data_IF_678353929835
#
_entry.id   IF_678353929835
#
_cell.length_a   1.000
_cell.length_b   1.000
_cell.length_c   1.000
_cell.angle_alpha   90.00
_cell.angle_beta   90.00
_cell.angle_gamma   90.00
#
_symmetry.space_group_name_H-M   'P 1'
#
loop_
_entity.id
_entity.type
_entity.pdbx_description
1 polymer ?
#
# COMPACT_ATOMS: atom_id res chain seq x y z
N UNK A 1 8.24 2.59 30.90
CA UNK A 1 9.19 1.05 30.42
C UNK A 1 9.81 2.00 28.89
N UNK A 2 10.82 2.05 28.83
CA UNK A 2 11.87 2.32 27.51
C UNK A 2 11.54 1.68 26.77
N UNK A 3 10.96 2.06 25.53
CA UNK A 3 11.27 0.40 24.36
C UNK A 3 12.51 0.68 24.03
N UNK A 4 13.18 -0.42 24.09
CA UNK A 4 14.76 -0.46 23.87
C UNK A 4 14.68 -0.37 21.76
N UNK A 5 15.63 0.46 21.57
CA UNK A 5 14.93 1.20 19.92
C UNK A 5 15.88 0.27 19.58
N UNK A 6 16.01 -0.85 18.61
CA UNK A 6 16.14 -1.98 18.21
C UNK A 6 17.32 -1.36 17.24
N UNK A 7 18.66 -1.93 17.25
CA UNK A 7 19.54 -1.58 16.35
C UNK A 7 19.32 -1.98 14.96
N UNK A 8 19.46 -0.93 14.07
CA UNK A 8 19.10 -1.18 12.33
C UNK A 8 20.03 -2.82 11.85
N UNK A 9 19.75 -3.31 11.39
CA UNK A 9 19.75 -4.19 10.57
C UNK A 9 20.85 -4.19 9.43
N UNK A 10 20.42 -3.30 8.84
CA UNK A 10 21.01 -2.93 7.38
C UNK A 10 22.60 -1.70 7.93
N UNK A 11 23.55 -1.83 6.84
CA UNK A 11 24.79 -0.89 7.06
C UNK A 11 24.22 0.67 5.96
N UNK A 12 22.39 0.64 5.72
CA UNK A 12 21.74 1.58 5.09
C UNK A 12 22.00 3.49 5.98
N UNK A 13 22.16 4.26 5.65
CA UNK A 13 21.87 5.45 5.96
C UNK A 13 20.63 6.00 6.81
N UNK A 14 19.72 6.28 7.70
CA UNK A 14 19.07 7.18 7.96
C UNK A 14 18.14 7.84 7.16
N UNK A 15 18.98 8.02 6.23
CA UNK A 15 18.38 9.12 5.15
C UNK A 15 18.66 8.35 3.92
N UNK A 16 17.87 8.67 2.58
CA UNK A 16 18.71 8.43 1.27
C UNK A 16 17.53 8.77 0.66
N UNK A 17 18.17 9.60 -0.38
CA UNK A 17 17.52 10.40 -1.05
C UNK A 17 17.54 9.94 -2.82
N UNK A 18 16.50 9.79 -2.97
CA UNK A 18 16.34 9.52 -4.15
C UNK A 18 15.25 10.10 -5.30
N UNK A 19 15.98 10.41 -6.80
CA UNK A 19 14.76 11.20 -7.57
C UNK A 19 13.62 10.90 -7.90
N UNK A 20 13.22 10.25 -7.61
CA UNK A 20 11.28 9.59 -7.66
C UNK A 20 10.26 9.73 -6.19
N UNK A 21 11.23 9.39 -5.59
CA UNK A 21 10.49 8.98 -4.22
C UNK A 21 10.74 9.70 -3.47
N UNK A 22 12.10 10.83 -3.31
CA UNK A 22 12.15 11.95 -2.68
C UNK A 22 13.13 11.24 -1.68
N UNK A 23 12.99 11.85 -0.24
CA UNK A 23 13.69 11.05 0.89
C UNK A 23 12.94 9.91 1.70
N UNK A 24 13.91 8.65 1.85
CA UNK A 24 13.14 7.87 2.26
C UNK A 24 13.79 8.15 3.58
N UNK A 25 13.15 7.79 4.67
CA UNK A 25 13.88 7.83 6.44
C UNK A 25 13.41 6.09 6.61
N UNK A 26 14.33 6.16 7.59
CA UNK A 26 14.92 4.86 8.13
C UNK A 26 13.20 4.91 9.37
N UNK A 27 12.23 4.14 9.22
CA UNK A 27 11.27 4.43 10.10
C UNK A 27 11.65 3.12 11.23
N UNK A 28 11.98 2.13 11.24
CA UNK A 28 11.79 0.96 11.95
C UNK A 28 12.83 -0.55 11.56
N UNK A 29 13.09 -1.20 13.05
CA UNK A 29 13.65 -2.43 12.45
C UNK A 29 12.84 -3.35 12.86
N UNK A 30 11.99 -4.21 12.18
CA UNK A 30 11.61 -5.35 12.35
C UNK A 30 12.42 -6.83 12.25
N UNK A 31 12.39 -7.32 13.28
CA UNK A 31 13.34 -8.49 12.67
C UNK A 31 14.42 -8.66 12.23
N UNK A 32 14.29 -9.11 10.66
CA UNK A 32 15.97 -8.84 10.11
C UNK A 32 15.67 -7.95 9.03
N UNK A 33 14.49 -6.82 9.18
CA UNK A 33 14.63 -5.75 7.98
C UNK A 33 14.17 -4.60 8.58
N UNK A 34 15.35 -3.47 7.72
CA UNK A 34 14.62 -2.15 7.81
C UNK A 34 13.39 -1.87 7.20
N UNK A 35 12.99 -0.74 7.80
CA UNK A 35 11.43 -0.05 7.09
C UNK A 35 12.01 1.04 7.04
N UNK A 36 11.88 1.65 5.62
CA UNK A 36 11.80 3.10 5.65
C UNK A 36 10.73 3.62 4.31
N UNK A 37 10.47 4.62 5.11
CA UNK A 37 9.17 5.23 4.63
C UNK A 37 9.39 6.47 4.35
N UNK A 38 8.73 7.10 2.95
CA UNK A 38 8.51 8.52 2.53
C UNK A 38 7.26 9.01 2.02
N UNK A 39 7.00 10.19 2.02
CA UNK A 39 5.10 10.64 1.87
C UNK A 39 4.93 11.31 0.53
N UNK A 40 4.69 10.54 -0.25
CA UNK A 40 3.84 11.47 -1.63
C UNK A 40 2.72 11.81 -1.62
N UNK A 41 2.13 12.90 -2.95
CA UNK A 41 0.94 12.97 -3.41
C UNK A 41 1.10 11.95 -4.76
N UNK A 42 -0.01 11.41 -4.48
CA UNK A 42 -0.77 10.00 -5.52
C UNK A 42 -2.00 10.54 -6.29
N UNK A 43 -2.51 10.83 -7.01
CA UNK A 43 -4.26 11.09 -7.35
C UNK A 43 -4.55 12.42 -6.43
N UNK A 44 -3.68 13.11 -6.26
CA UNK A 44 -4.06 14.73 -5.32
C UNK A 44 -4.52 14.00 -3.94
N UNK A 45 -4.09 12.98 -3.16
CA UNK A 45 -3.87 12.15 -1.52
C UNK A 45 -2.52 12.12 -1.56
N UNK A 46 -2.09 12.43 0.23
CA UNK A 46 -0.98 12.57 0.86
C UNK A 46 -0.79 10.53 1.06
N UNK A 47 0.33 9.71 0.45
CA UNK A 47 0.13 8.36 0.85
C UNK A 47 1.97 8.01 1.66
N UNK A 48 2.13 7.22 2.51
CA UNK A 48 3.18 6.76 2.89
C UNK A 48 3.53 5.63 1.56
N UNK A 49 4.66 5.59 1.37
CA UNK A 49 5.11 4.66 0.42
C UNK A 49 6.33 3.84 1.86
N UNK A 50 5.78 2.78 1.98
CA UNK A 50 6.57 1.67 2.99
C UNK A 50 8.28 0.71 2.27
N UNK A 51 9.15 0.33 1.90
CA UNK A 51 9.95 -0.15 2.00
C UNK A 51 10.92 -1.40 2.73
N UNK A 52 11.20 -2.04 2.17
CA UNK A 52 12.32 -3.05 3.14
C UNK A 52 13.23 -3.40 2.73
N UNK A 53 14.25 -3.41 3.55
CA UNK A 53 15.36 -4.13 2.92
C UNK A 53 14.82 -6.23 2.79
N UNK A 54 15.56 -6.35 1.45
CA UNK A 54 15.76 -7.94 1.50
C UNK A 54 16.57 -8.36 2.50
N UNK A 55 16.75 -9.62 2.39
CA UNK A 55 17.46 -10.81 3.32
C UNK A 55 19.10 -10.37 2.87
N UNK A 56 19.71 -9.89 2.29
CA UNK A 56 21.25 -9.22 1.69
C UNK A 56 20.93 -7.80 2.66
N UNK A 57 19.99 -7.46 3.32
CA UNK A 57 20.05 -5.91 3.65
C UNK A 57 19.58 -4.63 2.56
N UNK A 58 19.46 -5.04 1.56
CA UNK A 58 19.82 -4.09 0.58
C UNK A 58 18.36 -3.78 0.21
N UNK A 59 18.09 -2.50 -0.02
CA UNK A 59 16.99 -1.70 -0.31
C UNK A 59 16.27 -1.52 -1.41
N UNK A 60 17.20 -2.00 -2.75
CA UNK A 60 17.14 -1.39 -3.88
C UNK A 60 16.26 -1.97 -4.84
N UNK A 61 15.97 -3.31 -4.39
CA UNK A 61 14.96 -4.16 -4.97
C UNK A 61 13.19 -3.51 -5.08
N UNK A 62 12.78 -2.77 -3.79
CA UNK A 62 11.67 -2.06 -3.08
C UNK A 62 11.82 -0.70 -3.92
N UNK A 63 13.09 -0.12 -3.83
CA UNK A 63 13.04 1.36 -4.60
C UNK A 63 12.72 0.94 -5.73
N UNK A 64 13.35 0.09 -6.82
CA UNK A 64 13.11 0.08 -8.04
C UNK A 64 10.90 -0.22 -8.54
N UNK A 65 10.54 -1.00 -7.39
CA UNK A 65 9.33 -1.66 -7.41
C UNK A 65 8.68 -0.39 -7.16
N UNK A 66 8.97 0.25 -6.03
CA UNK A 66 8.60 1.40 -5.75
C UNK A 66 8.06 2.56 -6.59
N UNK A 67 9.14 3.03 -7.49
CA UNK A 67 9.84 4.20 -8.33
C UNK A 67 8.58 3.80 -9.87
N UNK A 68 8.77 2.04 -9.91
CA UNK A 68 7.62 2.04 -11.20
C UNK A 68 6.33 2.47 -10.93
N UNK A 69 6.06 1.92 -9.61
CA UNK A 69 4.60 2.11 -8.38
C UNK A 69 3.68 3.62 -9.38
N UNK A 70 5.28 4.54 -8.48
CA UNK A 70 4.71 5.96 -8.64
C UNK A 70 4.75 6.70 -10.07
N UNK A 71 5.55 6.22 -11.19
CA UNK A 71 5.74 6.64 -12.25
C UNK A 71 4.48 6.35 -13.09
N UNK A 72 3.89 4.62 -12.76
CA UNK A 72 2.91 3.86 -12.97
C UNK A 72 1.43 4.28 -12.63
N UNK A 73 1.25 5.15 -11.65
CA UNK A 73 0.65 5.26 -10.80
C UNK A 73 -1.15 5.38 -11.42
N UNK A 74 -1.26 6.21 -12.21
CA UNK A 74 -2.34 6.29 -13.39
C UNK A 74 -2.94 5.07 -14.22
N UNK A 75 -2.31 4.30 -14.47
CA UNK A 75 -2.25 2.92 -14.93
C UNK A 75 -2.16 2.00 -14.27
N UNK A 76 -2.02 2.05 -12.79
CA UNK A 76 -2.63 0.80 -11.93
C UNK A 76 -3.48 1.06 -10.92
N UNK A 77 -3.98 2.38 -11.01
CA UNK A 77 -4.99 3.26 -10.60
C UNK A 77 -6.76 2.22 -11.49
N UNK A 78 -6.29 2.89 -12.98
CA UNK A 78 -7.44 2.14 -13.50
C UNK A 78 -7.26 0.51 -13.11
N UNK A 79 -6.29 -0.24 -12.88
CA UNK A 79 -6.52 -1.86 -12.83
C UNK A 79 -7.15 -2.02 -11.57
N UNK A 80 -6.85 -1.24 -10.80
CA UNK A 80 -7.05 -1.20 -9.43
C UNK A 80 -9.14 -1.27 -9.12
N UNK A 81 -9.34 0.22 -10.02
CA UNK A 81 -10.85 0.36 -10.05
C UNK A 81 -10.91 -0.48 -10.99
N UNK A 82 -11.08 -1.33 -11.71
CA UNK A 82 -11.47 -2.55 -12.40
C UNK A 82 -11.52 -4.04 -11.74
N UNK A 83 -10.43 -4.50 -10.85
CA UNK A 83 -10.28 -5.20 -10.10
C UNK A 83 -11.42 -4.79 -8.93
N UNK A 84 -11.43 -3.72 -7.69
CA UNK A 84 -12.43 -3.81 -6.96
C UNK A 84 -14.00 -3.73 -7.73
N UNK A 85 -14.02 -2.97 -8.83
CA UNK A 85 -15.43 -3.50 -9.65
C UNK A 85 -15.85 -4.95 -10.11
N UNK A 86 -15.19 -5.75 -10.37
CA UNK A 86 -14.91 -6.94 -10.31
C UNK A 86 -15.18 -8.31 -9.35
N UNK A 87 -14.17 -7.97 -8.26
CA UNK A 87 -13.74 -8.69 -7.26
C UNK A 87 -14.98 -8.10 -5.58
N UNK A 88 -14.55 -6.82 -5.50
CA UNK A 88 -15.24 -6.19 -4.28
C UNK A 88 -16.85 -5.93 -4.32
N UNK A 89 -16.91 -4.87 -5.68
CA UNK A 89 -18.00 -4.30 -5.12
C UNK A 89 -19.65 -5.30 -5.62
N UNK A 90 -19.86 -6.48 -6.12
CA UNK A 90 -20.69 -7.16 -6.33
C UNK A 90 -20.82 -7.55 -4.45
N UNK A 91 -19.76 -8.18 -3.99
CA UNK A 91 -19.61 -8.76 -2.82
C UNK A 91 -20.33 -7.84 -1.45
N UNK A 92 -19.43 -6.69 -1.92
CA UNK A 92 -20.23 -5.40 -0.95
C UNK A 92 -21.45 -4.88 -0.71
N UNK A 93 -22.24 -5.10 -2.00
CA UNK A 93 -23.68 -4.47 -1.69
C UNK A 93 -24.85 -5.79 -1.28
N UNK A 94 -24.37 -6.84 -1.75
CA UNK A 94 -24.58 -8.30 -1.39
C UNK A 94 -24.77 -8.60 -0.15
N UNK A 95 -23.88 -8.43 0.46
CA UNK A 95 -23.06 -9.53 1.91
C UNK A 95 -23.08 -7.47 3.25
N UNK A 96 -22.77 -6.95 3.04
CA UNK A 96 -22.65 -5.72 3.35
C UNK A 96 -23.84 -4.44 3.68
N UNK A 97 -24.30 -4.39 2.45
CA UNK A 97 -25.80 -3.45 2.32
C UNK A 97 -26.69 -4.56 2.14
N UNK A 98 -27.06 -5.90 2.37
CA UNK A 98 -28.08 -6.74 2.08
C UNK A 98 -29.32 -5.89 2.16
N UNK A 99 -29.55 -5.78 3.47
CA UNK A 99 -30.71 -4.72 3.94
C UNK A 99 -31.23 -3.12 3.17
N UNK A 100 -30.23 -2.62 2.58
CA UNK A 100 -29.67 -1.29 2.14
C UNK A 100 -29.52 -1.14 1.33
N UNK A 101 -30.44 0.11 0.61
CA UNK A 101 -30.12 0.50 -0.50
C UNK A 101 -28.80 0.60 -1.27
N UNK A 102 -28.14 -0.18 -2.24
CA UNK A 102 -26.85 -0.42 -2.46
C UNK A 102 -26.16 0.72 -3.16
N UNK A 103 -25.04 1.00 -3.04
CA UNK A 103 -23.93 1.76 -3.46
C UNK A 103 -23.46 1.63 -5.20
N UNK A 104 -23.02 2.49 -5.55
CA UNK A 104 -23.22 2.80 -7.00
C UNK A 104 -21.47 2.57 -6.57
N UNK A 105 -20.94 2.02 -7.84
CA UNK A 105 -19.28 2.13 -7.87
C UNK A 105 -18.67 3.10 -7.78
N UNK A 106 -19.12 4.82 -8.09
CA UNK A 106 -18.23 6.00 -7.51
C UNK A 106 -18.42 5.95 -6.50
N UNK A 107 -19.58 5.63 -5.58
CA UNK A 107 -20.20 6.15 -4.11
C UNK A 107 -18.61 5.15 -3.08
N UNK A 108 -18.66 3.84 -4.01
CA UNK A 108 -18.08 3.13 -3.17
C UNK A 108 -15.91 3.66 -3.68
N UNK A 109 -15.83 3.94 -4.30
CA UNK A 109 -14.62 4.65 -5.10
C UNK A 109 -14.39 5.75 -4.10
N UNK A 110 -15.30 6.91 -3.85
CA UNK A 110 -15.20 8.03 -2.83
C UNK A 110 -15.06 8.02 -1.98
N UNK A 111 -15.61 6.82 -1.06
CA UNK A 111 -15.48 6.23 0.25
C UNK A 111 -13.90 5.76 0.58
N UNK A 112 -13.14 5.13 -0.52
CA UNK A 112 -11.96 4.03 0.05
C UNK A 112 -10.92 5.77 -0.64
N UNK A 113 -10.16 5.71 0.70
CA UNK A 113 -8.60 7.00 0.32
C UNK A 113 -7.64 5.61 0.78
N UNK A 114 -6.47 5.62 -0.60
CA UNK A 114 -5.39 5.56 -0.25
C UNK A 114 -4.76 5.86 0.96
N UNK A 115 -3.94 4.92 1.34
CA UNK A 115 -3.08 5.65 3.12
C UNK A 115 -1.47 5.34 2.48
N UNK A 116 -1.52 4.00 2.32
CA UNK A 116 -0.33 3.37 2.26
C UNK A 116 0.16 2.80 1.02
N UNK A 117 1.13 2.37 0.50
CA UNK A 117 1.67 1.59 -0.63
C UNK A 117 2.95 1.30 0.14
N UNK A 118 3.22 -0.55 0.27
CA UNK A 118 4.12 -1.19 0.82
C UNK A 118 5.11 -1.91 -0.59
N UNK A 119 6.03 -1.72 -0.97
CA UNK A 119 6.88 -2.43 -2.08
C UNK A 119 7.75 -3.56 -0.90
N UNK A 120 7.54 -4.87 -1.68
CA UNK A 120 8.22 -5.50 -0.44
C UNK A 120 9.40 -6.41 -1.97
N UNK A 121 10.46 -6.54 -1.23
CA UNK A 121 11.33 -7.47 -1.95
C UNK A 121 11.27 -8.57 -3.23
N UNK A 122 10.40 -8.25 -3.85
CA UNK A 122 9.93 -8.83 -4.75
C UNK A 122 8.64 -8.25 -5.62
N UNK A 123 8.07 -9.30 -6.43
CA UNK A 123 7.21 -8.50 -7.73
C UNK A 123 6.21 -8.07 -6.99
N UNK A 124 5.47 -8.39 -5.49
CA UNK A 124 4.56 -8.10 -4.81
C UNK A 124 4.42 -6.80 -4.11
N UNK A 125 2.95 -5.95 -4.59
CA UNK A 125 3.26 -4.56 -3.25
C UNK A 125 1.56 -4.71 -2.80
N UNK A 126 1.60 -4.04 -1.77
CA UNK A 126 0.01 -3.67 -1.05
C UNK A 126 -0.21 -2.34 -0.72
N UNK A 127 -1.55 -2.23 -1.22
CA UNK A 127 -2.26 -0.70 -1.32
C UNK A 127 -2.93 -0.77 -0.11
N UNK A 128 -3.23 0.15 0.85
CA UNK A 128 -4.02 -0.18 1.90
C UNK A 128 -5.05 1.38 1.79
N UNK A 129 -5.99 0.78 2.07
CA UNK A 129 -7.07 1.99 2.05
C UNK A 129 -7.53 2.32 3.02
N UNK A 130 -8.05 3.43 4.27
CA UNK A 130 -8.78 4.09 4.97
C UNK A 130 -10.02 3.82 4.11
N UNK A 131 -11.05 2.67 4.51
CA UNK A 131 -12.55 2.46 3.97
C UNK A 131 -13.71 3.26 4.51
N UNK A 132 -13.09 3.98 5.56
CA UNK A 132 -14.52 4.34 6.06
C UNK A 132 -15.36 3.85 6.82
N UNK A 133 -16.23 3.94 6.43
CA UNK A 133 -17.33 2.91 6.88
C UNK A 133 -17.93 1.98 6.03
N UNK A 134 -17.53 1.99 5.12
CA UNK A 134 -17.57 0.74 4.42
C UNK A 134 -17.60 -0.90 4.94
N UNK A 135 -16.95 -0.97 5.48
CA UNK A 135 -16.23 -2.53 6.11
C UNK A 135 -16.18 -2.34 7.89
N UNK A 136 -17.42 -1.55 8.47
CA UNK A 136 -17.50 -1.46 9.99
C UNK A 136 -15.74 -0.70 10.28
N UNK A 137 -15.22 -0.01 10.20
CA UNK A 137 -14.13 0.39 10.12
C UNK A 137 -12.75 -0.29 10.62
N UNK A 138 -12.98 -1.78 8.94
CA UNK A 138 -11.98 -2.26 8.44
C UNK A 138 -11.33 -1.78 7.61
N UNK A 139 -10.07 -2.15 7.56
CA UNK A 139 -9.14 -1.11 6.31
C UNK A 139 -9.35 -2.18 5.28
N UNK A 140 -8.79 -1.67 4.06
CA UNK A 140 -9.28 -2.88 2.80
C UNK A 140 -7.77 -2.52 2.19
N UNK A 141 -7.09 -3.60 1.79
CA UNK A 141 -5.87 -4.50 1.28
C UNK A 141 -6.20 -4.55 0.09
N UNK A 142 -5.07 -4.15 -0.87
CA UNK A 142 -5.32 -4.91 -2.41
C UNK A 142 -3.91 -5.71 -2.19
N UNK A 143 -3.57 -6.84 -2.69
CA UNK A 143 -2.69 -7.09 -3.29
C UNK A 143 -2.13 -7.44 -4.56
N UNK A 144 -1.46 -6.71 -5.06
CA UNK A 144 -0.79 -6.78 -6.52
C UNK A 144 0.51 -7.48 -6.66
N UNK A 145 0.64 -8.41 -7.20
CA UNK A 145 1.81 -9.03 -7.81
C UNK A 145 2.57 -8.79 -9.22
N UNK A 146 3.00 -9.81 -10.19
CA UNK A 146 3.60 -9.69 -11.03
C UNK A 146 2.46 -8.93 -12.30
N UNK A 147 4.08 -8.02 -13.00
CA UNK A 147 2.89 -7.31 -14.43
C UNK A 147 1.75 -6.14 -14.03
N UNK A 148 2.41 -5.81 -12.42
CA UNK A 148 1.01 -4.94 -12.17
C UNK A 148 -0.53 -5.46 -12.19
N UNK A 149 -0.49 -6.62 -11.70
CA UNK A 149 -1.79 -6.99 -11.56
C UNK A 149 -2.38 -7.57 -10.30
N UNK A 150 -4.01 -7.14 -9.85
CA UNK A 150 -4.36 -7.28 -8.47
C UNK A 150 -4.84 -9.00 -8.56
N UNK A 151 -4.53 -9.22 -7.27
CA UNK A 151 -4.42 -10.99 -7.31
C UNK A 151 -5.02 -11.33 -5.37
N UNK A 152 -5.29 -10.68 -5.05
CA UNK A 152 -6.18 -10.61 -3.61
C UNK A 152 -6.20 -9.35 -2.92
N UNK A 153 -7.23 -9.41 -1.75
CA UNK A 153 -7.56 -8.50 -1.01
C UNK A 153 -7.79 -9.26 0.55
N UNK A 154 -7.70 -8.16 1.53
CA UNK A 154 -7.83 -8.26 2.61
C UNK A 154 -8.77 -7.36 3.54
N UNK A 155 -9.41 -7.87 4.63
CA UNK A 155 -10.12 -6.88 5.34
C UNK A 155 -9.40 -6.93 6.94
N UNK A 156 -8.65 -6.61 6.90
CA UNK A 156 -8.03 -6.79 8.86
C UNK A 156 -8.85 -5.81 9.80
N UNK A 157 -9.45 -6.19 10.57
CA UNK A 157 -10.20 -5.57 11.87
C UNK A 157 -9.74 -5.39 13.26
#
# INVERSE_FOLDING_TARGET
>A
MATKKRERTSELPELIKDPVLGTLRFSAALDDTDEYQTKLVLDGSRVTIDLYTDTTGSLNPCIVRARRIVERFPAIQKKMHRYIEREIFPNYNKTWRADKKPFTMDQILRRLKLRMVTAHPGPEATFWFDAGDLFFAHALILRMGDRNKFVGYDMPG
#
